data_IF_227465682400
#
_entry.id   IF_227465682400
#
_cell.length_a   1.000
_cell.length_b   1.000
_cell.length_c   1.000
_cell.angle_alpha   90.00
_cell.angle_beta   90.00
_cell.angle_gamma   90.00
#
_symmetry.space_group_name_H-M   'P 1'
#
loop_
_entity.id
_entity.type
_entity.pdbx_description
1 polymer ?
#
# COMPACT_ATOMS: atom_id res chain seq x y z
N UNK A 1 7.02 6.31 3.74
CA UNK A 1 7.44 5.12 2.04
C UNK A 1 7.17 4.19 3.44
N UNK A 2 7.09 3.27 2.36
CA UNK A 2 6.56 1.59 2.42
C UNK A 2 7.08 0.55 1.56
N UNK A 3 7.56 -0.52 2.20
CA UNK A 3 8.35 -1.80 1.60
C UNK A 3 7.19 -2.59 1.26
N UNK A 4 6.78 -3.40 0.36
CA UNK A 4 6.47 -4.67 0.29
C UNK A 4 7.21 -5.66 -0.75
N UNK A 5 7.37 -6.67 -0.02
CA UNK A 5 7.33 -8.09 -0.73
C UNK A 5 7.63 -8.22 -2.38
N UNK A 6 6.41 -8.12 -3.06
CA UNK A 6 5.87 -8.43 -4.27
C UNK A 6 6.32 -7.09 -5.07
N UNK A 7 5.94 -6.01 -3.94
CA UNK A 7 5.88 -4.85 -4.99
C UNK A 7 6.94 -3.53 -5.14
N UNK A 8 7.99 -3.88 -4.16
CA UNK A 8 8.89 -3.03 -3.74
C UNK A 8 8.70 -2.08 -2.92
N UNK A 9 9.48 -1.33 -3.18
CA UNK A 9 9.28 0.34 -2.39
C UNK A 9 8.06 1.43 -3.43
N UNK A 10 7.36 2.13 -2.24
CA UNK A 10 6.10 2.43 -3.33
C UNK A 10 5.33 3.63 -2.19
N UNK A 11 4.64 5.23 -2.60
CA UNK A 11 4.67 6.40 -1.71
C UNK A 11 3.21 5.81 -1.68
N UNK A 12 2.36 6.28 -0.57
CA UNK A 12 1.06 5.77 0.05
C UNK A 12 0.14 7.34 -0.69
N UNK A 13 -0.48 7.33 -1.73
CA UNK A 13 -1.26 8.17 -2.25
C UNK A 13 -2.39 8.62 -1.36
N UNK A 14 -3.10 7.57 -1.21
CA UNK A 14 -4.64 7.59 -0.09
C UNK A 14 -5.31 6.94 0.08
N UNK A 15 -5.89 6.48 1.58
CA UNK A 15 -6.35 5.51 2.37
C UNK A 15 -7.96 5.69 2.45
N UNK A 16 -8.52 4.96 1.93
CA UNK A 16 -10.09 4.99 1.98
C UNK A 16 -10.17 3.81 2.75
N UNK A 17 -11.45 4.10 3.69
CA UNK A 17 -11.99 3.55 4.78
C UNK A 17 -13.57 3.25 4.25
N UNK A 18 -13.88 2.23 3.99
CA UNK A 18 -15.63 1.48 3.28
C UNK A 18 -16.03 0.25 3.98
N UNK A 19 -17.24 0.46 4.46
CA UNK A 19 -17.88 -1.07 5.23
C UNK A 19 -16.78 -2.13 5.92
N UNK A 20 -15.66 -1.29 7.02
CA UNK A 20 -15.14 -1.91 7.90
C UNK A 20 -13.93 -2.48 7.68
N UNK A 21 -13.37 -2.29 5.90
CA UNK A 21 -12.12 -2.69 5.52
C UNK A 21 -11.20 -1.40 5.53
N UNK A 22 -10.69 -1.23 5.85
CA UNK A 22 -9.73 -0.41 5.39
C UNK A 22 -8.61 -0.15 3.84
N UNK A 23 -8.75 0.23 3.08
CA UNK A 23 -7.75 0.27 2.07
C UNK A 23 -6.49 1.77 1.34
N UNK A 24 -5.12 1.06 1.40
CA UNK A 24 -4.20 1.77 0.99
C UNK A 24 -4.23 1.95 -0.94
N UNK A 25 -4.24 3.41 -0.80
CA UNK A 25 -3.54 2.98 -3.01
C UNK A 25 -2.09 3.71 -2.81
N UNK A 26 -1.07 3.28 -3.39
CA UNK A 26 0.29 3.10 -3.03
C UNK A 26 0.62 3.42 -4.54
N UNK A 27 1.56 4.14 -4.98
CA UNK A 27 2.17 3.66 -5.98
C UNK A 27 3.51 3.96 -5.93
N UNK A 28 3.88 2.14 -6.59
CA UNK A 28 5.23 1.68 -6.28
C UNK A 28 6.24 1.83 -7.40
N UNK A 29 6.98 2.43 -7.39
CA UNK A 29 8.15 2.62 -8.17
C UNK A 29 8.07 1.17 -9.12
N UNK A 30 8.23 0.10 -9.04
CA UNK A 30 8.04 -1.33 -10.19
C UNK A 30 7.21 -1.37 -10.62
N UNK A 31 6.05 -0.96 -9.71
CA UNK A 31 4.51 -1.84 -10.32
C UNK A 31 3.46 -0.74 -10.15
N UNK A 32 3.61 0.10 -10.26
CA UNK A 32 2.71 1.61 -10.23
C UNK A 32 1.98 1.71 -9.40
N UNK A 33 0.91 2.39 -9.57
CA UNK A 33 -0.10 2.19 -8.83
C UNK A 33 -1.04 0.90 -8.17
N UNK A 34 -1.26 0.49 -7.47
CA UNK A 34 -1.91 -0.46 -7.02
C UNK A 34 -2.26 -0.52 -5.18
N UNK A 35 -3.64 -0.90 -5.01
CA UNK A 35 -4.55 -1.05 -4.13
C UNK A 35 -4.17 -1.87 -3.07
N UNK A 36 -3.52 -1.68 -1.87
CA UNK A 36 -3.57 -2.47 -1.07
C UNK A 36 -4.40 -3.03 0.35
N UNK A 37 -5.45 -4.22 0.74
CA UNK A 37 -6.02 -3.72 1.50
C UNK A 37 -5.36 -3.84 3.37
N UNK A 38 -5.61 -3.13 3.92
CA UNK A 38 -4.27 -3.04 5.46
C UNK A 38 -4.71 -4.00 5.80
N UNK A 39 -5.50 -4.74 5.84
CA UNK A 39 -6.19 -5.91 6.62
C UNK A 39 -5.13 -7.16 6.22
N UNK A 40 -4.37 -7.46 5.55
CA UNK A 40 -3.69 -8.46 4.92
C UNK A 40 -2.74 -7.83 4.60
N UNK A 41 -1.99 -6.59 3.69
CA UNK A 41 -1.11 -6.48 3.35
C UNK A 41 -0.06 -6.20 4.95
N UNK A 42 0.69 -7.17 4.06
CA UNK A 42 2.45 -7.13 4.72
C UNK A 42 2.83 -6.35 3.72
N UNK A 43 3.56 -5.18 4.40
CA UNK A 43 4.10 -3.86 4.59
C UNK A 43 5.16 -3.25 5.23
N UNK A 44 6.04 -3.05 5.14
CA UNK A 44 7.57 -2.38 6.39
C UNK A 44 7.31 -1.05 6.18
N UNK A 45 6.96 -0.37 6.74
CA UNK A 45 7.12 1.33 7.00
C UNK A 45 8.44 1.42 6.76
N UNK A 46 9.18 2.34 5.87
CA UNK A 46 10.09 2.77 5.11
C UNK A 46 10.16 4.28 5.44
N UNK A 47 11.23 4.70 6.08
CA UNK A 47 10.91 6.09 6.49
C UNK A 47 11.77 7.05 5.04
#
# INVERSE_FOLDING_TARGET
>A
MIEHERFGRGVVTSIEQSGGDKRAFVDFDSAGQKQLLLKFAKFKIVQ
#
